data_IF_878411477847
#
_entry.id   IF_878411477847
#
_cell.length_a   1.000
_cell.length_b   1.000
_cell.length_c   1.000
_cell.angle_alpha   90.00
_cell.angle_beta   90.00
_cell.angle_gamma   90.00
#
_symmetry.space_group_name_H-M   'P 1'
#
loop_
_entity.id
_entity.type
_entity.pdbx_description
1 polymer ?
#
# COMPACT_ATOMS: atom_id res chain seq x y z
N UNK A 1 -12.89 -28.31 21.33
CA UNK A 1 -14.58 -28.09 21.01
C UNK A 1 -14.38 -26.93 19.99
N UNK A 2 -14.74 -26.53 19.07
CA UNK A 2 -14.38 -25.38 17.96
C UNK A 2 -15.99 -25.02 18.55
N UNK A 3 -16.16 -23.48 19.05
CA UNK A 3 -16.94 -22.78 19.20
C UNK A 3 -17.54 -22.40 18.05
N UNK A 4 -18.20 -23.18 16.92
CA UNK A 4 -18.50 -22.43 15.43
C UNK A 4 -19.73 -20.89 15.80
N UNK A 5 -19.01 -19.41 15.54
CA UNK A 5 -19.99 -18.31 15.46
C UNK A 5 -20.50 -17.86 14.88
N UNK A 6 -21.90 -18.48 14.47
CA UNK A 6 -22.66 -17.95 13.51
C UNK A 6 -23.49 -17.07 14.03
N UNK A 7 -23.46 -15.96 13.73
CA UNK A 7 -24.01 -14.70 13.94
C UNK A 7 -24.59 -13.85 13.23
N UNK A 8 -25.76 -13.81 12.94
CA UNK A 8 -26.79 -13.15 11.45
C UNK A 8 -27.48 -12.35 12.44
N UNK A 9 -27.39 -11.20 12.45
CA UNK A 9 -27.58 -9.98 12.74
C UNK A 9 -27.10 -8.52 12.71
N UNK A 10 -27.84 -7.46 12.77
CA UNK A 10 -27.11 -6.34 13.18
C UNK A 10 -26.54 -5.54 13.93
N UNK A 11 -25.30 -6.47 13.80
CA UNK A 11 -23.94 -6.20 15.06
C UNK A 11 -22.96 -5.12 13.83
N UNK A 12 -22.65 -4.22 14.81
CA UNK A 12 -21.22 -2.86 14.07
C UNK A 12 -20.06 -3.97 14.23
N UNK A 13 -19.81 -5.00 15.27
CA UNK A 13 -18.57 -5.33 15.28
C UNK A 13 -18.93 -6.69 15.86
N UNK A 14 -18.47 -7.97 15.50
CA UNK A 14 -17.87 -9.20 15.93
C UNK A 14 -16.67 -9.45 16.91
N UNK A 15 -16.64 -9.40 18.03
CA UNK A 15 -15.54 -10.03 18.83
C UNK A 15 -15.40 -11.02 19.60
N UNK A 16 -14.44 -11.73 18.86
CA UNK A 16 -13.54 -12.81 19.86
C UNK A 16 -12.41 -12.72 20.58
N UNK A 17 -12.32 -13.94 22.02
CA UNK A 17 -11.21 -13.42 22.73
C UNK A 17 -10.87 -14.68 23.11
N UNK A 18 -10.76 -16.00 22.00
CA UNK A 18 -10.92 -17.16 22.45
C UNK A 18 -9.38 -17.86 21.47
N UNK A 19 -8.86 -18.99 21.99
CA UNK A 19 -8.20 -20.07 21.35
C UNK A 19 -8.83 -20.73 20.65
N UNK A 20 -8.03 -21.27 19.29
CA UNK A 20 -9.08 -22.47 18.72
C UNK A 20 -10.12 -21.62 18.19
N UNK A 21 -10.61 -21.45 17.67
CA UNK A 21 -12.08 -20.74 17.51
C UNK A 21 -12.10 -20.65 15.74
N UNK A 22 -13.39 -20.73 15.66
CA UNK A 22 -13.77 -20.22 13.94
C UNK A 22 -15.10 -19.09 13.87
N UNK A 23 -14.65 -18.47 13.30
CA UNK A 23 -15.78 -17.22 12.92
C UNK A 23 -15.47 -17.15 11.18
N UNK A 24 -16.84 -17.85 10.62
CA UNK A 24 -17.07 -18.20 9.21
C UNK A 24 -18.43 -17.88 8.94
N UNK A 25 -18.77 -17.10 7.09
CA UNK A 25 -19.46 -16.89 6.95
C UNK A 25 -20.81 -16.48 7.21
N UNK A 26 -20.29 -15.48 8.31
CA UNK A 26 -21.10 -14.26 8.77
C UNK A 26 -21.18 -12.93 8.04
N UNK A 27 -22.03 -11.67 7.94
CA UNK A 27 -22.66 -11.11 7.50
C UNK A 27 -22.30 -9.94 8.38
N UNK A 28 -21.82 -8.96 8.40
CA UNK A 28 -21.60 -7.66 9.47
C UNK A 28 -21.50 -6.83 8.60
N UNK A 29 -22.73 -5.34 8.94
CA UNK A 29 -23.29 -4.62 8.31
C UNK A 29 -23.49 -3.78 9.86
N UNK A 30 -23.63 -2.24 8.94
CA UNK A 30 -24.25 -0.96 9.86
C UNK A 30 -25.70 -1.05 9.59
N UNK A 31 -26.19 -0.70 10.76
CA UNK A 31 -27.82 -1.25 10.92
C UNK A 31 -28.55 -0.14 10.17
N UNK A 32 -28.38 0.48 9.06
CA UNK A 32 -29.21 0.80 7.97
C UNK A 32 -29.61 -0.06 6.99
N UNK A 33 -29.28 -1.41 6.29
CA UNK A 33 -28.93 -2.33 5.39
C UNK A 33 -28.53 -1.13 4.22
N UNK A 34 -28.19 -0.17 4.35
CA UNK A 34 -27.70 0.33 3.29
C UNK A 34 -26.75 1.53 3.90
N UNK A 35 -25.48 1.80 3.26
CA UNK A 35 -23.76 2.17 3.36
C UNK A 35 -24.45 3.57 3.57
N UNK A 36 -24.96 4.18 5.17
CA UNK A 36 -25.77 5.35 5.12
C UNK A 36 -24.69 6.53 5.62
N UNK A 37 -24.59 7.68 5.29
CA UNK A 37 -23.68 8.70 5.58
C UNK A 37 -23.46 8.75 6.89
N UNK A 38 -24.26 8.39 8.04
CA UNK A 38 -24.18 8.68 9.27
C UNK A 38 -22.62 8.17 10.10
N UNK A 39 -22.02 8.52 11.04
CA UNK A 39 -20.83 7.75 11.31
C UNK A 39 -20.92 6.83 12.40
N UNK A 40 -20.46 5.75 11.84
CA UNK A 40 -19.95 4.51 13.05
C UNK A 40 -19.21 4.79 14.19
N UNK A 41 -19.04 3.98 15.34
CA UNK A 41 -17.87 4.57 16.21
C UNK A 41 -16.82 3.09 16.24
N UNK A 42 -16.93 2.08 15.94
CA UNK A 42 -15.96 0.86 15.92
C UNK A 42 -16.89 -0.07 14.80
N UNK A 43 -16.52 -1.11 13.94
CA UNK A 43 -17.30 -1.65 13.04
C UNK A 43 -16.40 -2.34 12.25
N UNK A 44 -16.47 -3.89 12.16
CA UNK A 44 -16.17 -5.16 11.47
C UNK A 44 -15.32 -6.29 12.40
N UNK A 45 -15.22 -7.14 11.95
CA UNK A 45 -14.58 -8.39 12.67
C UNK A 45 -13.18 -8.27 13.59
N UNK A 46 -13.53 -8.37 14.42
CA UNK A 46 -12.07 -7.94 15.96
C UNK A 46 -12.14 -9.15 16.37
N UNK A 47 -10.78 -9.64 16.70
CA UNK A 47 -10.03 -10.54 17.44
C UNK A 47 -9.30 -9.70 18.70
N UNK A 48 -9.57 -10.02 19.80
CA UNK A 48 -9.09 -9.36 21.17
C UNK A 48 -8.42 -10.45 22.04
N UNK A 49 -6.82 -10.78 22.07
CA UNK A 49 -6.70 -11.45 22.63
C UNK A 49 -6.53 -13.17 22.46
N UNK A 50 -6.74 -13.23 20.94
CA UNK A 50 -7.12 -14.03 20.40
C UNK A 50 -6.69 -14.71 19.78
N UNK A 51 -6.37 -16.56 19.36
CA UNK A 51 -4.94 -17.38 18.89
C UNK A 51 -5.50 -18.55 18.14
N UNK A 52 -4.84 -19.01 17.13
CA UNK A 52 -5.36 -19.98 16.31
C UNK A 52 -6.70 -20.14 15.99
N UNK A 53 -7.05 -18.82 15.54
CA UNK A 53 -8.73 -18.94 14.96
C UNK A 53 -8.72 -18.41 13.48
N UNK A 54 -9.61 -18.98 13.06
CA UNK A 54 -10.02 -19.14 11.66
C UNK A 54 -10.85 -18.10 11.41
N UNK A 55 -10.88 -17.47 10.20
CA UNK A 55 -11.48 -16.21 10.31
C UNK A 55 -12.05 -16.33 8.76
N UNK A 56 -13.26 -16.81 8.03
CA UNK A 56 -13.25 -16.80 6.70
C UNK A 56 -14.66 -16.88 6.06
N UNK A 57 -14.36 -16.41 5.16
CA UNK A 57 -15.51 -15.86 4.11
C UNK A 57 -16.71 -15.18 4.91
N UNK A 58 -16.09 -14.31 5.37
CA UNK A 58 -17.20 -12.96 6.24
C UNK A 58 -17.35 -12.17 5.25
N UNK A 59 -18.32 -11.66 5.18
CA UNK A 59 -19.14 -10.43 4.00
C UNK A 59 -19.37 -9.24 5.13
N UNK A 60 -18.60 -7.91 5.32
CA UNK A 60 -18.05 -7.21 6.10
C UNK A 60 -19.00 -5.71 5.20
N UNK A 61 -19.72 -4.86 5.42
CA UNK A 61 -20.48 -4.37 4.50
C UNK A 61 -20.38 -2.61 5.02
N UNK A 62 -20.04 -1.81 4.69
CA UNK A 62 -20.46 -0.43 5.05
C UNK A 62 -20.22 0.33 6.36
N UNK A 63 -18.96 -0.65 6.86
CA UNK A 63 -18.08 -0.59 8.18
C UNK A 63 -17.17 0.49 7.87
N UNK A 64 -16.82 1.01 9.21
CA UNK A 64 -15.20 1.87 9.13
C UNK A 64 -13.89 0.72 9.35
N UNK A 65 -13.87 -0.52 10.10
CA UNK A 65 -12.71 -1.11 10.06
C UNK A 65 -13.81 -2.63 9.10
N UNK A 66 -12.54 -3.15 7.91
CA UNK A 66 -13.31 -4.84 8.01
C UNK A 66 -12.73 -5.74 8.95
N UNK A 67 -11.46 -5.52 9.00
CA UNK A 67 -10.80 -6.62 10.18
C UNK A 67 -10.06 -6.08 11.20
N UNK A 68 -9.41 -6.33 12.17
CA UNK A 68 -9.01 -5.78 13.42
C UNK A 68 -7.91 -6.88 14.33
N UNK A 69 -7.33 -6.07 14.68
CA UNK A 69 -6.40 -7.11 16.21
C UNK A 69 -6.01 -6.18 17.30
N UNK A 70 -6.42 -6.54 18.36
CA UNK A 70 -5.90 -5.50 19.24
C UNK A 70 -5.49 -6.74 20.59
N UNK A 71 -4.56 -6.52 21.26
CA UNK A 71 -4.10 -6.98 22.48
C UNK A 71 -3.00 -8.12 21.69
N UNK A 72 -3.37 -9.71 22.37
CA UNK A 72 -2.24 -11.06 21.97
C UNK A 72 -2.82 -11.31 21.11
N UNK A 73 -3.13 -11.24 19.93
CA UNK A 73 -3.12 -11.96 18.90
C UNK A 73 -2.55 -12.51 17.75
N UNK A 74 -2.27 -13.98 18.09
CA UNK A 74 -1.25 -14.92 17.21
C UNK A 74 -1.88 -15.96 16.36
N UNK A 75 -0.82 -16.65 15.41
CA UNK A 75 -1.53 -17.65 14.57
C UNK A 75 -2.46 -17.34 14.11
N UNK A 76 -3.88 -16.95 13.60
CA UNK A 76 -4.85 -16.51 13.17
C UNK A 76 -4.67 -16.40 11.65
N UNK A 77 -5.32 -17.35 11.11
CA UNK A 77 -6.16 -17.31 9.68
C UNK A 77 -7.01 -16.56 9.28
N UNK A 78 -6.92 -15.36 8.48
CA UNK A 78 -7.53 -14.44 7.55
C UNK A 78 -8.20 -14.86 6.14
N UNK A 79 -8.77 -15.59 5.76
CA UNK A 79 -9.30 -16.18 4.62
C UNK A 79 -10.53 -16.02 3.73
N UNK A 80 -10.23 -15.54 2.76
CA UNK A 80 -11.56 -14.92 1.80
C UNK A 80 -12.06 -14.29 2.30
N UNK A 81 -12.16 -13.17 3.61
CA UNK A 81 -13.35 -12.50 3.86
C UNK A 81 -13.34 -11.01 2.94
N UNK A 82 -14.61 -10.64 2.60
CA UNK A 82 -14.92 -9.56 2.00
C UNK A 82 -15.62 -7.71 2.89
N UNK A 83 -14.20 -7.03 2.52
CA UNK A 83 -14.85 -5.89 3.57
C UNK A 83 -14.76 -4.69 2.60
N UNK A 84 -16.56 -4.18 2.68
CA UNK A 84 -16.44 -2.82 1.64
C UNK A 84 -16.64 -1.88 2.86
N UNK A 85 -15.47 -0.90 2.77
CA UNK A 85 -15.44 -0.19 4.16
C UNK A 85 -15.48 1.18 3.78
N UNK A 86 -15.58 2.39 4.72
CA UNK A 86 -15.83 3.57 4.28
C UNK A 86 -14.72 4.38 5.10
N UNK A 87 -13.99 5.16 4.15
CA UNK A 87 -13.14 6.43 4.91
C UNK A 87 -13.71 7.24 6.26
N UNK A 88 -13.36 7.26 7.38
CA UNK A 88 -13.71 8.02 8.46
C UNK A 88 -12.20 8.77 8.88
N UNK A 89 -11.83 9.75 8.96
CA UNK A 89 -10.57 10.61 9.27
C UNK A 89 -10.68 9.91 10.81
N UNK A 90 -9.14 9.31 10.90
CA UNK A 90 -8.39 8.52 12.26
C UNK A 90 -8.95 7.18 12.21
N UNK A 91 -9.29 6.44 11.23
CA UNK A 91 -9.00 4.66 10.99
C UNK A 91 -8.86 4.25 9.82
N UNK A 92 -8.29 2.66 9.82
CA UNK A 92 -7.48 1.92 9.07
C UNK A 92 -9.13 0.67 8.57
N UNK A 93 -9.22 0.67 7.25
CA UNK A 93 -9.62 -0.58 6.90
C UNK A 93 -9.13 -2.00 7.46
N UNK A 94 -8.01 -2.40 7.90
CA UNK A 94 -7.22 -3.38 8.43
C UNK A 94 -6.33 -3.30 9.99
N UNK A 95 -6.49 -3.15 10.97
CA UNK A 95 -6.26 -2.80 12.17
C UNK A 95 -5.10 -3.51 13.14
N UNK A 96 -3.64 -4.02 12.89
CA UNK A 96 -3.17 -4.63 13.39
C UNK A 96 -2.41 -3.53 14.59
N UNK A 97 -2.59 -2.96 15.88
CA UNK A 97 -2.35 -1.82 16.44
C UNK A 97 -1.55 -1.94 17.68
N UNK A 98 -0.81 -3.16 17.68
CA UNK A 98 0.30 -3.33 18.64
C UNK A 98 1.44 -4.20 18.11
N UNK A 99 2.22 -4.05 18.58
CA UNK A 99 3.20 -5.14 18.20
C UNK A 99 3.03 -6.52 18.82
N UNK A 100 2.20 -7.12 19.55
CA UNK A 100 2.00 -8.58 20.25
C UNK A 100 1.19 -9.01 19.23
N UNK A 101 0.68 -8.15 17.70
CA UNK A 101 -0.30 -9.18 17.16
C UNK A 101 0.92 -9.68 15.99
N UNK A 102 1.11 -10.90 16.01
CA UNK A 102 2.15 -11.71 15.44
C UNK A 102 1.58 -12.87 14.74
N UNK A 103 2.46 -13.51 13.67
CA UNK A 103 2.28 -14.56 12.97
C UNK A 103 1.01 -15.00 12.06
N UNK A 104 0.34 -14.02 12.10
CA UNK A 104 -1.20 -13.88 11.74
C UNK A 104 -1.14 -13.92 10.34
N UNK A 105 -1.90 -14.90 9.36
CA UNK A 105 -2.02 -14.76 7.84
C UNK A 105 -3.48 -14.17 7.18
N UNK A 106 -2.98 -13.48 6.42
CA UNK A 106 -4.30 -13.07 5.66
C UNK A 106 -4.35 -13.37 3.90
N UNK A 107 -5.13 -13.86 3.13
CA UNK A 107 -5.51 -14.82 2.34
C UNK A 107 -6.46 -14.73 1.77
N UNK A 108 -6.38 -14.16 0.18
CA UNK A 108 -7.48 -14.19 -0.42
C UNK A 108 -8.59 -13.04 -0.10
N UNK A 109 -8.53 -12.32 0.87
CA UNK A 109 -9.04 -11.19 1.31
C UNK A 109 -9.19 -10.39 -0.01
N UNK A 110 -10.40 -9.37 0.03
CA UNK A 110 -10.70 -8.36 -0.59
C UNK A 110 -11.89 -6.81 0.06
N UNK A 111 -10.60 -6.49 -0.25
CA UNK A 111 -10.66 -4.75 0.75
C UNK A 111 -11.17 -3.90 -0.02
N UNK A 112 -12.44 -3.28 0.26
CA UNK A 112 -12.75 -2.63 -0.74
C UNK A 112 -12.71 -0.71 0.01
N UNK A 113 -12.59 0.10 -0.47
CA UNK A 113 -12.67 1.28 -0.02
C UNK A 113 -13.47 2.06 -1.09
N UNK A 114 -15.35 2.33 -0.29
CA UNK A 114 -16.56 3.04 -1.22
C UNK A 114 -16.68 4.26 -1.38
N UNK A 115 -16.10 4.82 0.07
CA UNK A 115 -16.40 6.73 0.18
C UNK A 115 -15.60 7.18 1.06
N UNK A 116 -15.96 8.38 1.09
CA UNK A 116 -15.29 9.34 2.78
C UNK A 116 -13.33 9.37 2.64
N UNK A 117 -12.75 10.21 3.35
CA UNK A 117 -11.28 11.05 3.39
C UNK A 117 -10.87 9.69 4.22
N UNK A 118 -10.96 8.30 3.57
CA UNK A 118 -9.99 7.15 4.08
C UNK A 118 -8.46 7.94 4.65
N UNK A 119 -8.02 7.16 6.08
CA UNK A 119 -6.18 7.19 6.15
C UNK A 119 -5.69 6.38 5.51
N UNK A 120 -5.87 5.42 5.92
CA UNK A 120 -4.89 4.02 5.05
C UNK A 120 -5.87 3.16 5.22
N UNK A 121 -5.76 2.09 3.95
CA UNK A 121 -5.96 0.28 4.15
C UNK A 121 -5.78 0.04 5.23
N UNK A 122 -4.36 0.04 5.95
CA UNK A 122 -3.71 -0.97 7.03
C UNK A 122 -2.85 -0.44 7.66
N UNK A 123 -3.33 -0.36 9.27
CA UNK A 123 -1.55 -0.49 9.74
C UNK A 123 -1.30 -1.94 10.09
N UNK A 124 -0.14 -1.69 10.54
CA UNK A 124 0.50 -2.91 10.71
C UNK A 124 1.43 -2.80 11.45
N UNK A 125 1.40 -2.29 13.21
CA UNK A 125 2.42 -2.39 14.02
C UNK A 125 2.63 -3.86 14.59
N UNK A 126 2.14 -4.99 14.08
CA UNK A 126 2.31 -6.36 14.46
C UNK A 126 3.48 -7.03 14.19
N UNK A 127 3.97 -7.95 14.36
CA UNK A 127 5.18 -8.34 13.47
C UNK A 127 5.30 -9.63 13.05
N UNK A 128 6.12 -10.11 12.22
CA UNK A 128 5.56 -11.32 11.26
C UNK A 128 4.43 -12.19 10.65
N UNK A 129 3.57 -10.64 10.51
CA UNK A 129 2.52 -11.29 9.85
C UNK A 129 2.25 -11.35 8.22
N UNK A 130 1.54 -11.81 7.67
CA UNK A 130 1.53 -12.47 5.68
C UNK A 130 0.50 -12.17 5.31
N UNK A 131 0.29 -11.06 4.65
CA UNK A 131 -0.18 -10.58 3.25
C UNK A 131 0.34 -10.93 2.31
N UNK A 132 -0.46 -12.30 1.82
CA UNK A 132 0.28 -12.88 0.31
C UNK A 132 -0.83 -12.18 -0.66
N UNK A 133 -0.14 -13.01 -1.47
CA UNK A 133 -0.34 -11.95 -3.07
C UNK A 133 -1.78 -12.66 -3.71
N UNK A 134 -2.51 -13.63 -2.18
CA UNK A 134 -3.82 -13.72 -3.05
C UNK A 134 -5.00 -12.73 -2.77
N UNK A 135 -4.81 -11.54 -1.89
CA UNK A 135 -5.55 -10.72 -1.24
C UNK A 135 -5.65 -9.61 -2.35
N UNK A 136 -6.61 -8.95 -2.26
CA UNK A 136 -6.57 -7.64 -3.33
C UNK A 136 -7.18 -6.29 -2.37
N UNK A 137 -6.84 -5.15 -2.46
CA UNK A 137 -6.92 -3.79 -1.75
C UNK A 137 -7.37 -2.90 -2.93
N UNK A 138 -8.62 -2.50 -2.94
CA UNK A 138 -9.32 -1.73 -4.48
C UNK A 138 -10.22 -0.55 -3.78
N UNK A 139 -9.87 0.08 -4.84
CA UNK A 139 -11.29 1.08 -4.82
C UNK A 139 -12.64 1.40 -5.33
N UNK A 140 -13.70 1.71 -4.73
CA UNK A 140 -14.81 2.20 -5.83
C UNK A 140 -15.47 2.70 -5.31
N UNK A 141 -14.49 4.12 -5.24
CA UNK A 141 -15.12 5.77 -5.47
C UNK A 141 -14.64 6.11 -3.80
N UNK A 142 -13.58 5.93 -3.49
CA UNK A 142 -12.93 6.13 -2.23
C UNK A 142 -12.27 7.27 -2.43
N UNK A 143 -12.28 8.48 -1.44
CA UNK A 143 -11.51 9.19 -1.64
C UNK A 143 -10.24 9.52 -0.52
N UNK A 144 -9.25 9.90 -0.85
CA UNK A 144 -8.25 10.31 0.25
C UNK A 144 -6.86 9.46 0.10
N UNK A 145 -5.95 9.30 1.87
CA UNK A 145 -5.41 8.28 1.76
C UNK A 145 -5.76 6.99 1.86
N UNK A 146 -5.47 6.16 0.96
CA UNK A 146 -5.70 4.68 1.09
C UNK A 146 -4.18 3.74 0.74
N UNK A 147 -3.57 4.55 1.82
CA UNK A 147 -2.19 3.92 2.44
C UNK A 147 -1.81 2.72 3.11
N UNK A 148 -0.79 2.36 2.95
CA UNK A 148 -0.22 1.17 4.16
C UNK A 148 0.65 1.80 4.78
N UNK A 149 0.74 1.39 6.31
CA UNK A 149 1.99 1.95 7.06
C UNK A 149 1.94 0.18 7.83
N UNK A 150 3.25 0.35 8.06
CA UNK A 150 4.32 -1.00 8.57
C UNK A 150 5.01 -0.38 9.49
N UNK A 151 5.04 -0.72 10.60
CA UNK A 151 6.00 -0.26 11.42
C UNK A 151 6.96 -1.14 12.18
N UNK A 152 5.96 -2.92 11.88
CA UNK A 152 6.61 -3.61 13.08
C UNK A 152 7.39 -4.43 12.19
N UNK A 153 8.21 -5.56 12.69
CA UNK A 153 9.27 -5.53 11.81
C UNK A 153 8.95 -7.20 11.37
N UNK A 154 9.36 -7.75 10.24
CA UNK A 154 9.38 -8.87 9.62
C UNK A 154 8.30 -9.75 9.02
N UNK A 155 7.32 -8.44 9.09
CA UNK A 155 6.38 -8.65 7.81
C UNK A 155 6.11 -9.23 6.43
N UNK A 156 5.36 -9.32 6.49
CA UNK A 156 5.14 -9.53 4.09
C UNK A 156 3.57 -9.35 3.85
N UNK A 157 4.05 -8.22 2.97
CA UNK A 157 2.68 -6.89 2.24
C UNK A 157 2.69 -7.40 0.82
N UNK A 158 2.38 -7.91 0.34
CA UNK A 158 2.73 -8.77 -1.27
C UNK A 158 0.90 -8.99 -1.84
N UNK A 159 -0.03 -8.05 -2.13
CA UNK A 159 -1.05 -8.08 -2.28
C UNK A 159 -1.19 -8.19 -4.01
N UNK A 160 -1.91 -9.01 -4.65
CA UNK A 160 -2.10 -8.84 -5.90
C UNK A 160 -2.48 -7.40 -6.61
N UNK A 161 -3.63 -6.84 -5.72
CA UNK A 161 -4.30 -5.71 -6.36
C UNK A 161 -3.97 -4.78 -5.46
N UNK A 162 -3.32 -3.76 -5.50
CA UNK A 162 -3.07 -2.72 -4.94
C UNK A 162 -3.22 -1.27 -6.00
N UNK A 163 -4.37 -0.43 -5.11
CA UNK A 163 -4.50 0.71 -6.17
C UNK A 163 -3.52 1.55 -6.20
N UNK A 164 -3.49 2.13 -7.42
CA UNK A 164 -2.53 3.61 -8.29
C UNK A 164 -2.88 4.77 -7.34
N UNK A 165 -1.87 4.64 -7.14
CA UNK A 165 -1.21 6.31 -5.93
C UNK A 165 -1.43 6.05 -4.64
N UNK A 166 -1.79 4.80 -3.68
CA UNK A 166 -1.82 4.35 -2.69
C UNK A 166 0.10 3.97 -2.55
N UNK A 167 0.18 4.56 -1.14
CA UNK A 167 1.70 4.17 -0.78
C UNK A 167 1.76 3.28 0.28
N UNK A 168 2.73 2.66 0.35
CA UNK A 168 3.52 2.00 1.29
C UNK A 168 4.27 2.50 2.25
N UNK A 169 3.88 2.69 3.59
CA UNK A 169 5.31 3.56 4.48
C UNK A 169 5.53 2.29 5.16
N UNK A 170 7.06 1.84 5.02
CA UNK A 170 7.38 0.73 5.94
C UNK A 170 8.64 1.77 6.95
N UNK A 171 8.72 1.50 8.19
CA UNK A 171 9.60 1.94 8.92
C UNK A 171 10.02 0.61 9.99
N UNK A 172 9.23 -0.18 9.32
CA UNK A 172 9.92 -1.74 10.54
C UNK A 172 11.62 -2.20 9.42
N UNK A 173 11.89 -3.30 10.49
CA UNK A 173 13.06 -4.43 9.67
C UNK A 173 12.74 -5.14 8.94
N UNK A 174 13.34 -5.65 8.18
CA UNK A 174 13.71 -7.14 7.68
C UNK A 174 11.67 -7.29 6.74
N UNK A 175 11.09 -6.45 6.54
CA UNK A 175 9.88 -6.51 5.58
C UNK A 175 9.76 -6.94 4.47
N UNK A 176 9.11 -7.44 3.88
CA UNK A 176 8.64 -8.14 2.29
C UNK A 176 7.62 -7.48 1.78
N UNK A 177 7.95 -6.36 1.14
CA UNK A 177 7.14 -5.46 0.51
C UNK A 177 6.34 -5.75 -0.76
N UNK A 178 5.90 -6.63 -1.51
CA UNK A 178 6.04 -7.29 -2.66
C UNK A 178 4.63 -6.64 -3.57
N UNK A 179 4.40 -5.40 -2.83
CA UNK A 179 3.35 -4.50 -3.90
C UNK A 179 3.91 -3.83 -5.27
N UNK A 180 5.66 -3.75 -4.89
CA UNK A 180 6.53 -4.21 -6.05
C UNK A 180 6.17 -2.82 -6.77
N UNK A 181 6.47 -1.51 -6.49
CA UNK A 181 7.07 -0.44 -6.99
C UNK A 181 6.26 -0.54 -8.40
N UNK A 182 4.97 -0.65 -8.97
CA UNK A 182 4.24 -0.57 -9.72
C UNK A 182 3.60 0.51 -10.16
N UNK A 183 4.57 1.04 -11.17
CA UNK A 183 3.67 2.76 -11.58
C UNK A 183 4.82 3.89 -11.91
N UNK A 184 4.62 4.45 -12.02
CA UNK A 184 5.43 5.67 -12.22
C UNK A 184 5.82 6.64 -10.80
N UNK A 185 6.83 6.93 -10.26
CA UNK A 185 7.04 7.79 -9.11
C UNK A 185 7.20 9.17 -9.73
N UNK A 186 6.18 10.48 -9.82
CA UNK A 186 6.29 11.24 -10.07
C UNK A 186 7.15 12.16 -9.37
N UNK A 187 8.31 13.04 -10.34
CA UNK A 187 9.45 13.81 -9.73
C UNK A 187 8.97 15.00 -9.42
N UNK A 188 9.38 15.74 -8.80
CA UNK A 188 9.50 17.35 -8.68
C UNK A 188 9.89 17.84 -9.96
N UNK A 189 9.55 18.95 -11.03
CA UNK A 189 9.83 19.25 -11.51
C UNK A 189 10.56 20.79 -10.85
N UNK A 190 12.04 20.36 -9.84
CA UNK A 190 12.98 21.11 -10.01
C UNK A 190 14.08 21.47 -10.56
N UNK A 191 14.96 22.75 -10.37
CA UNK A 191 15.64 23.09 -11.27
C UNK A 191 16.78 22.30 -11.15
N UNK A 192 16.98 22.01 -9.74
CA UNK A 192 17.24 20.32 -10.28
C UNK A 192 16.73 18.97 -9.34
N UNK A 193 16.20 18.19 -10.46
CA UNK A 193 15.53 17.16 -9.93
C UNK A 193 16.22 15.83 -9.18
N UNK A 194 15.61 15.76 -8.40
CA UNK A 194 15.90 14.34 -6.91
C UNK A 194 15.37 13.51 -7.59
N UNK A 195 16.19 12.19 -7.34
CA UNK A 195 14.94 11.10 -7.47
C UNK A 195 16.04 10.01 -6.24
N UNK A 196 14.90 9.59 -5.52
CA UNK A 196 15.50 8.52 -4.44
C UNK A 196 15.06 7.04 -5.09
N UNK A 197 15.85 6.10 -5.33
CA UNK A 197 15.39 5.13 -6.48
C UNK A 197 14.97 3.85 -5.17
N UNK A 198 15.03 4.06 -3.90
CA UNK A 198 14.14 3.29 -2.64
C UNK A 198 12.75 3.21 -2.68
N UNK A 199 12.33 4.84 -3.28
CA UNK A 199 11.22 5.39 -3.44
C UNK A 199 10.96 4.11 -4.23
N UNK A 200 10.92 4.58 -5.42
CA UNK A 200 10.96 4.08 -6.81
C UNK A 200 12.03 3.69 -7.48
N UNK A 201 12.63 3.03 -8.54
CA UNK A 201 13.18 2.48 -9.69
C UNK A 201 12.31 3.01 -10.63
N UNK A 202 11.33 3.54 -11.05
CA UNK A 202 10.63 3.65 -12.01
C UNK A 202 9.96 5.19 -11.84
N UNK A 203 10.55 6.11 -12.18
CA UNK A 203 9.91 7.34 -12.53
C UNK A 203 9.59 8.14 -13.35
N UNK A 204 8.66 9.71 -13.28
CA UNK A 204 8.50 9.98 -14.06
C UNK A 204 8.26 11.36 -13.95
N UNK A 205 8.87 12.58 -14.97
CA UNK A 205 8.88 13.95 -14.57
C UNK A 205 8.57 14.71 -15.66
N UNK A 206 7.76 15.67 -15.51
CA UNK A 206 7.47 16.85 -16.98
C UNK A 206 7.87 17.81 -16.96
N UNK A 207 9.22 18.41 -17.48
CA UNK A 207 10.17 19.70 -17.78
C UNK A 207 9.08 20.65 -17.81
N UNK A 208 9.24 22.03 -16.85
CA UNK A 208 8.46 22.94 -17.13
C UNK A 208 9.77 24.06 -17.24
N UNK A 209 10.99 23.81 -17.48
CA UNK A 209 12.10 24.47 -17.71
C UNK A 209 13.29 23.60 -18.19
N UNK A 210 14.34 24.29 -17.99
CA UNK A 210 15.86 23.33 -18.36
C UNK A 210 16.39 23.29 -16.82
N UNK A 211 16.49 21.41 -17.03
CA UNK A 211 16.67 21.13 -15.20
C UNK A 211 17.99 20.41 -15.46
N UNK A 212 18.08 20.25 -14.13
CA UNK A 212 19.20 19.04 -13.71
C UNK A 212 19.03 17.78 -13.49
N UNK A 213 19.28 16.52 -13.81
CA UNK A 213 18.94 15.08 -13.07
C UNK A 213 20.39 15.45 -11.96
N UNK A 214 19.79 15.22 -10.90
CA UNK A 214 20.85 14.82 -9.66
C UNK A 214 21.20 13.57 -9.85
N UNK A 215 22.12 12.83 -9.63
CA UNK A 215 22.45 11.33 -8.63
C UNK A 215 21.32 10.84 -8.35
N UNK A 216 20.76 9.44 -8.66
CA UNK A 216 20.13 8.99 -7.99
C UNK A 216 20.54 8.63 -6.78
N UNK A 217 19.40 9.00 -5.16
CA UNK A 217 19.61 8.01 -4.23
C UNK A 217 19.64 6.80 -3.89
N UNK A 218 20.21 5.95 -2.78
CA UNK A 218 20.02 4.78 -2.23
C UNK A 218 20.04 3.89 -3.56
N UNK A 219 21.26 3.83 -4.70
CA UNK A 219 20.78 3.19 -5.86
C UNK A 219 22.32 1.76 -5.48
N UNK A 220 21.62 0.85 -5.89
CA UNK A 220 22.18 -0.41 -5.20
C UNK A 220 23.50 -0.99 -6.96
N UNK A 221 24.55 -1.40 -6.90
CA UNK A 221 25.65 -1.46 -7.83
C UNK A 221 24.85 -2.66 -8.78
N UNK A 222 25.04 -2.55 -10.49
CA UNK A 222 24.27 -4.11 -10.58
C UNK A 222 22.66 -3.53 -10.99
N UNK A 223 22.15 -2.86 -10.41
CA UNK A 223 21.25 -2.19 -10.90
C UNK A 223 20.16 -1.30 -12.19
N UNK A 224 19.03 -1.04 -12.51
CA UNK A 224 18.84 -0.33 -13.94
C UNK A 224 17.68 0.12 -13.20
N UNK A 225 17.43 1.72 -13.42
CA UNK A 225 16.57 2.57 -13.11
C UNK A 225 15.88 2.84 -14.21
N UNK A 226 14.50 3.13 -14.07
CA UNK A 226 14.07 4.08 -15.87
C UNK A 226 13.51 5.44 -14.93
N UNK A 227 13.47 6.23 -15.92
CA UNK A 227 13.14 7.47 -15.63
C UNK A 227 12.18 8.11 -17.45
N UNK A 228 11.06 8.44 -17.06
CA UNK A 228 10.44 9.09 -18.32
C UNK A 228 10.30 10.71 -18.11
N UNK A 229 10.79 11.01 -19.01
CA UNK A 229 11.27 12.49 -19.00
C UNK A 229 10.41 13.23 -20.51
N UNK A 230 9.23 13.85 -19.15
CA UNK A 230 8.49 14.64 -20.86
C UNK A 230 8.27 16.14 -21.04
N UNK A 231 7.95 16.73 -21.91
CA UNK A 231 8.03 18.17 -22.35
C UNK A 231 6.66 18.46 -21.78
N UNK A 232 6.85 19.59 -21.20
CA UNK A 232 5.38 20.11 -21.15
C UNK A 232 4.75 20.91 -22.42
N UNK A 233 3.82 21.38 -22.36
CA UNK A 233 2.70 22.05 -23.65
C UNK A 233 3.91 23.12 -24.52
N UNK A 234 4.85 23.74 -23.95
CA UNK A 234 5.83 24.70 -24.21
C UNK A 234 6.74 24.08 -25.16
N UNK A 235 7.35 23.01 -24.29
CA UNK A 235 8.62 22.58 -25.09
C UNK A 235 9.58 22.88 -25.16
N UNK A 236 11.04 22.63 -25.88
CA UNK A 236 12.34 22.97 -26.08
C UNK A 236 13.50 23.03 -24.51
N UNK A 237 12.50 22.34 -23.94
CA UNK A 237 13.04 21.98 -22.50
C UNK A 237 14.12 21.28 -22.26
N UNK A 238 15.18 21.46 -21.78
CA UNK A 238 16.69 20.57 -22.22
C UNK A 238 16.58 20.07 -20.35
N UNK A 239 17.14 18.65 -20.60
CA UNK A 239 17.91 18.12 -19.39
C UNK A 239 19.40 17.83 -19.35
N UNK A 240 19.96 18.63 -18.50
CA UNK A 240 21.81 18.10 -17.51
C UNK A 240 21.42 17.58 -17.04
N UNK A 241 22.73 16.67 -17.03
CA UNK A 241 22.93 15.97 -15.81
C UNK A 241 24.13 16.20 -14.81
N UNK A 242 23.50 15.49 -13.61
CA UNK A 242 24.92 16.16 -12.88
C UNK A 242 26.12 15.26 -12.63
N UNK A 243 27.43 15.87 -12.10
CA UNK A 243 28.48 15.16 -12.20
C UNK A 243 28.57 13.45 -11.80
N UNK A 244 28.72 12.71 -12.16
CA UNK A 244 29.17 11.20 -11.93
C UNK A 244 28.04 10.16 -13.02
N UNK A 245 27.15 11.14 -14.06
CA UNK A 245 26.67 10.46 -14.66
C UNK A 245 27.78 9.92 -16.03
N UNK A 246 27.79 8.64 -16.56
CA UNK A 246 29.05 8.49 -17.64
C UNK A 246 27.91 7.64 -18.88
N UNK A 247 28.13 8.43 -19.69
CA UNK A 247 27.38 8.02 -21.36
C UNK A 247 28.65 7.83 -22.09
N UNK A 248 28.18 6.33 -22.59
CA UNK A 248 28.63 5.61 -24.06
C UNK A 248 28.67 6.81 -25.10
N UNK A 249 30.24 6.93 -25.49
CA UNK A 249 30.84 7.87 -26.35
C UNK A 249 31.00 9.14 -25.55
N UNK A 250 30.60 9.30 -24.54
CA UNK A 250 30.69 10.87 -23.44
C UNK A 250 30.22 12.06 -24.17
N UNK A 251 29.01 11.47 -24.64
CA UNK A 251 27.58 12.42 -25.19
C UNK A 251 26.61 12.44 -24.33
N UNK A 252 25.76 12.93 -23.56
CA UNK A 252 24.60 12.96 -23.14
C UNK A 252 24.02 12.81 -23.72
N UNK A 253 22.61 11.79 -23.63
CA UNK A 253 21.35 11.52 -24.40
C UNK A 253 20.84 12.49 -24.46
N UNK A 254 20.51 13.28 -25.86
CA UNK A 254 19.40 14.17 -26.66
C UNK A 254 18.01 13.59 -26.01
N UNK A 255 17.22 14.27 -25.28
CA UNK A 255 15.67 14.17 -25.33
C UNK A 255 14.86 15.20 -26.21
N UNK A 256 13.77 14.39 -26.53
CA UNK A 256 12.81 14.95 -27.62
C UNK A 256 12.25 16.22 -27.01
N UNK A 257 12.31 17.48 -27.93
CA UNK A 257 12.27 18.90 -26.98
C UNK A 257 10.53 19.27 -27.86
N UNK A 258 9.91 18.14 -28.50
CA UNK A 258 8.50 18.22 -28.75
C UNK A 258 7.96 18.69 -27.84
N UNK A 259 6.58 19.42 -27.74
CA UNK A 259 5.51 19.37 -26.85
C UNK A 259 4.80 18.30 -26.35
N UNK A 260 4.59 18.17 -25.21
CA UNK A 260 4.03 16.98 -24.81
C UNK A 260 4.48 15.70 -25.08
N UNK A 261 5.91 15.49 -25.66
CA UNK A 261 6.57 13.97 -26.11
C UNK A 261 7.48 13.93 -24.63
N UNK A 262 7.52 12.72 -25.12
CA UNK A 262 8.25 11.78 -23.96
C UNK A 262 9.38 10.53 -24.11
N UNK A 263 10.56 10.72 -23.45
CA UNK A 263 11.23 9.52 -23.71
C UNK A 263 11.72 8.90 -22.25
N UNK A 264 12.38 7.58 -22.66
CA UNK A 264 12.42 6.49 -21.62
C UNK A 264 14.06 6.85 -21.71
N UNK A 265 14.58 7.02 -20.74
CA UNK A 265 15.82 7.30 -19.92
C UNK A 265 15.95 5.74 -18.72
N UNK A 266 17.55 5.05 -19.09
CA UNK A 266 17.65 4.23 -18.45
C UNK A 266 19.18 4.37 -18.31
N UNK A 267 19.43 4.23 -16.35
CA UNK A 267 20.24 4.75 -15.73
C UNK A 267 20.64 2.99 -14.81
N UNK A 268 21.73 2.67 -15.18
CA UNK A 268 23.04 2.07 -14.65
C UNK A 268 24.13 1.86 -13.57
N UNK A 269 23.46 1.28 -12.19
CA UNK A 269 24.38 1.92 -10.90
C UNK A 269 26.07 1.36 -11.48
N UNK A 270 27.03 1.54 -11.68
CA UNK A 270 27.94 0.79 -12.26
C UNK A 270 29.30 0.84 -11.14
N UNK A 271 29.12 1.57 -10.49
CA UNK A 271 30.23 1.47 -9.16
C UNK A 271 30.02 2.64 -8.03
N UNK A 272 30.74 3.20 -7.48
CA UNK A 272 31.05 4.65 -6.46
C UNK A 272 29.79 5.83 -6.67
N UNK A 273 29.11 5.44 -7.11
CA UNK A 273 28.40 7.18 -7.45
C UNK A 273 28.73 6.94 -9.45
N UNK A 274 29.13 5.88 -10.02
CA UNK A 274 28.69 6.25 -11.30
C UNK A 274 26.98 5.42 -11.92
N UNK A 275 26.78 6.01 -13.35
CA UNK A 275 25.55 5.92 -13.88
C UNK A 275 25.30 6.13 -15.39
#
# INVERSE_FOLDING_TARGET
ASQGYGFTGDEDTLTDGTRDFTCSDNIVYHSTGTPSGVAPVTSGVYLHNASRGLIQGNWILGVRNALGLWGLCQWNDFIDNYGRVRGVVSYEAIELGTVYQTNNRFRGNRIVGMSGAGQQFASIVGNYNDFDDSNSFELDGGTGDWDVVISGDYNKFRPRVFPSGAVVTDSGTGNNIGVGLRGLQALADGATISWDVSQRPTAEVTLGGNRTLALPTAAVVGETYRLLVRQDEVAARTLAFAVGYVFPAGAAPVITVTAGRADWLYVTAAGSGLF
#
